data_IF_359609148604
#
_entry.id   IF_359609148604
#
_cell.length_a   1.000
_cell.length_b   1.000
_cell.length_c   1.000
_cell.angle_alpha   90.00
_cell.angle_beta   90.00
_cell.angle_gamma   90.00
#
_symmetry.space_group_name_H-M   'P 1'
#
loop_
_entity.id
_entity.type
_entity.pdbx_description
1 polymer ?
#
# COMPACT_ATOMS: atom_id res chain seq x y z
N UNK A 1 3.99 -16.48 25.03
CA UNK A 1 3.45 -16.85 24.22
C UNK A 1 4.48 -17.60 23.28
N UNK A 2 4.37 -18.74 22.62
CA UNK A 2 5.01 -19.45 21.47
C UNK A 2 5.27 -18.55 20.11
N UNK A 3 5.69 -19.39 19.08
CA UNK A 3 5.38 -18.97 18.17
C UNK A 3 4.35 -19.58 17.11
N UNK A 4 3.94 -20.12 17.22
CA UNK A 4 2.74 -21.13 17.18
C UNK A 4 1.12 -20.08 17.58
N UNK A 5 1.36 -19.41 18.71
CA UNK A 5 0.40 -18.95 19.41
C UNK A 5 0.05 -17.28 19.19
N UNK A 6 1.71 -16.68 18.29
CA UNK A 6 1.51 -15.59 18.14
C UNK A 6 0.95 -15.28 16.20
N UNK A 7 1.09 -16.69 15.96
CA UNK A 7 0.98 -16.73 14.74
C UNK A 7 -0.56 -16.90 14.33
N UNK A 8 -0.90 -17.37 15.38
CA UNK A 8 -2.75 -17.39 15.29
C UNK A 8 -3.46 -16.13 15.38
N UNK A 9 -3.02 -15.96 16.81
CA UNK A 9 -3.36 -14.25 16.65
C UNK A 9 -3.40 -13.27 15.75
N UNK A 10 -1.92 -13.55 15.08
CA UNK A 10 -1.78 -12.51 13.59
C UNK A 10 -3.03 -12.88 12.58
N UNK A 11 -3.36 -14.08 12.32
CA UNK A 11 -4.04 -14.90 11.52
C UNK A 11 -6.03 -14.35 12.08
N UNK A 12 -5.99 -14.43 13.24
CA UNK A 12 -7.52 -13.68 13.73
C UNK A 12 -7.63 -12.26 13.28
N UNK A 13 -6.50 -11.18 13.71
CA UNK A 13 -6.58 -10.16 13.33
C UNK A 13 -6.59 -10.01 12.09
N UNK A 14 -5.70 -10.55 10.79
CA UNK A 14 -6.23 -10.93 9.27
C UNK A 14 -7.76 -11.34 9.24
N UNK A 15 -8.47 -12.35 9.35
CA UNK A 15 -9.71 -12.69 9.06
C UNK A 15 -10.66 -11.05 9.90
N UNK A 16 -10.86 -10.75 11.19
CA UNK A 16 -11.03 -9.81 11.18
C UNK A 16 -11.45 -8.53 10.54
N UNK A 17 -9.83 -8.16 9.38
CA UNK A 17 -9.66 -7.16 8.98
C UNK A 17 -10.02 -7.06 7.35
N UNK A 18 -10.08 -8.69 6.71
CA UNK A 18 -10.04 -9.04 5.26
C UNK A 18 -11.21 -9.86 5.18
N UNK A 19 -11.59 -10.10 6.57
CA UNK A 19 -12.97 -11.80 6.07
C UNK A 19 -12.10 -12.93 5.81
N UNK A 20 -10.88 -12.89 5.75
CA UNK A 20 -9.71 -14.03 5.61
C UNK A 20 -8.65 -14.37 5.64
N UNK A 21 -7.49 -14.90 5.80
CA UNK A 21 -6.11 -14.45 6.44
C UNK A 21 -5.42 -14.62 4.30
N UNK A 22 -5.32 -13.13 4.24
CA UNK A 22 -4.19 -13.94 2.74
C UNK A 22 -3.48 -14.21 2.83
N UNK A 23 -2.84 -14.91 1.58
CA UNK A 23 -1.98 -16.05 1.16
C UNK A 23 -0.43 -14.71 1.67
N UNK A 24 -0.41 -13.29 1.37
CA UNK A 24 0.34 -13.02 1.88
C UNK A 24 0.82 -12.83 3.38
N UNK A 25 -0.27 -12.66 4.23
CA UNK A 25 -0.09 -12.82 5.62
C UNK A 25 0.25 -14.17 6.12
N UNK A 26 -0.03 -15.08 5.63
CA UNK A 26 0.69 -16.13 5.76
C UNK A 26 2.59 -16.67 5.42
N UNK A 27 2.75 -15.83 4.52
CA UNK A 27 3.99 -15.28 4.25
C UNK A 27 4.48 -14.93 5.13
N UNK A 28 3.78 -13.47 5.62
CA UNK A 28 4.87 -12.64 6.74
C UNK A 28 5.21 -13.25 8.04
N UNK A 29 3.88 -14.40 8.52
CA UNK A 29 3.74 -14.95 9.41
C UNK A 29 4.79 -15.75 9.49
N UNK A 30 5.73 -16.46 8.85
CA UNK A 30 6.81 -17.39 8.96
C UNK A 30 7.33 -16.54 9.68
N UNK A 31 7.48 -15.20 10.23
CA UNK A 31 8.25 -14.76 11.46
C UNK A 31 6.98 -13.34 12.12
N UNK A 32 6.95 -13.94 13.27
CA UNK A 32 5.41 -13.19 13.95
C UNK A 32 6.33 -11.77 13.93
N UNK A 33 7.46 -11.43 13.94
CA UNK A 33 7.96 -9.86 14.62
C UNK A 33 7.56 -9.00 13.16
N UNK A 34 7.86 -9.99 11.85
CA UNK A 34 7.84 -9.27 10.65
C UNK A 34 5.72 -8.76 10.61
N UNK A 35 5.07 -10.00 10.66
CA UNK A 35 3.45 -10.08 10.70
C UNK A 35 3.40 -8.61 11.51
N UNK A 36 3.67 -8.78 12.68
CA UNK A 36 3.20 -7.47 13.70
C UNK A 36 3.86 -6.35 13.23
N UNK A 37 4.99 -5.83 12.52
CA UNK A 37 5.45 -4.54 12.17
C UNK A 37 4.60 -4.29 10.94
N UNK A 38 4.21 -4.91 9.84
CA UNK A 38 3.63 -4.98 8.78
C UNK A 38 2.10 -4.54 9.14
N UNK A 39 1.44 -5.41 10.10
CA UNK A 39 0.21 -5.45 10.49
C UNK A 39 -0.09 -3.91 11.74
N UNK A 40 0.87 -3.58 12.38
CA UNK A 40 0.83 -2.59 12.53
C UNK A 40 0.88 -1.14 12.04
N UNK A 41 1.73 -1.20 11.55
CA UNK A 41 1.49 -0.19 9.92
C UNK A 41 0.90 0.19 9.10
N UNK A 42 0.19 -0.87 9.32
CA UNK A 42 -1.83 -0.92 8.29
C UNK A 42 -2.72 -0.87 8.99
N UNK A 43 -2.98 -0.79 10.52
CA UNK A 43 -3.43 -0.28 11.42
C UNK A 43 -3.04 1.40 11.81
N UNK A 44 -2.40 1.98 11.61
CA UNK A 44 -2.06 3.39 11.80
C UNK A 44 -2.19 3.54 11.03
N UNK A 45 -2.26 3.43 9.36
CA UNK A 45 -2.79 3.90 7.95
C UNK A 45 -4.00 3.92 8.27
N UNK A 46 -4.68 2.67 8.44
CA UNK A 46 -6.72 3.10 8.30
C UNK A 46 -7.05 3.99 9.91
N UNK A 47 -5.95 4.46 10.31
CA UNK A 47 -6.78 5.36 11.93
C UNK A 47 -6.43 6.57 11.89
N UNK A 48 -5.19 6.61 11.31
CA UNK A 48 -4.39 8.43 11.29
C UNK A 48 -3.91 9.06 10.14
N UNK A 49 -3.57 7.92 9.20
CA UNK A 49 -3.20 8.82 7.42
C UNK A 49 -4.11 10.06 7.02
N UNK A 50 -4.23 11.12 7.24
CA UNK A 50 -4.79 12.05 6.51
C UNK A 50 -5.57 11.84 5.44
N UNK A 51 -5.34 10.49 4.87
CA UNK A 51 -5.83 10.23 2.95
C UNK A 51 -7.40 9.13 3.50
N UNK A 52 -7.99 9.53 2.51
CA UNK A 52 -9.42 8.69 2.49
C UNK A 52 -9.09 7.24 1.94
N UNK A 53 -10.08 6.28 2.62
CA UNK A 53 -9.56 5.14 1.61
C UNK A 53 -9.66 4.57 0.63
N UNK A 54 -10.27 5.52 -0.64
CA UNK A 54 -9.93 5.44 -1.84
C UNK A 54 -8.51 5.98 -1.98
N UNK A 55 -8.15 7.07 -1.61
CA UNK A 55 -6.58 7.67 -1.70
C UNK A 55 -5.46 7.06 -1.45
N UNK A 56 -5.72 6.20 -0.44
CA UNK A 56 -5.14 5.62 0.58
C UNK A 56 -4.79 4.26 -0.38
N UNK A 57 -5.58 3.68 -1.34
CA UNK A 57 -5.66 2.81 -2.18
C UNK A 57 -5.30 2.93 -3.42
N UNK A 58 -5.34 4.26 -3.96
CA UNK A 58 -4.91 4.50 -5.24
C UNK A 58 -3.24 4.78 -4.87
N UNK A 59 -2.43 5.42 -3.69
CA UNK A 59 -1.13 4.78 -3.52
C UNK A 59 -0.54 3.87 -3.18
N UNK A 60 -1.61 3.01 -2.92
CA UNK A 60 -0.78 1.74 -2.56
C UNK A 60 -0.81 0.92 -3.68
N UNK A 61 -1.73 1.07 -4.72
CA UNK A 61 -1.53 0.62 -5.64
C UNK A 61 -1.09 1.10 -6.62
N UNK A 62 -0.73 2.21 -6.67
CA UNK A 62 0.77 3.30 -7.36
C UNK A 62 1.82 2.50 -7.35
N UNK A 63 2.30 2.58 -5.82
CA UNK A 63 3.68 1.94 -5.42
C UNK A 63 3.53 0.56 -5.40
N UNK A 64 2.57 -0.48 -5.45
CA UNK A 64 3.25 -1.96 -6.15
C UNK A 64 3.22 -1.51 -7.29
N UNK A 65 2.27 -1.54 -8.30
CA UNK A 65 3.10 -0.95 -9.62
C UNK A 65 4.70 -0.64 -9.48
N UNK A 66 4.85 0.78 -9.28
CA UNK A 66 6.30 1.20 -9.52
C UNK A 66 7.04 -0.04 -8.86
N UNK A 67 6.81 -1.22 -8.29
CA UNK A 67 7.44 -1.96 -7.29
C UNK A 67 7.62 -3.50 -7.87
N UNK A 68 6.74 -3.53 -9.11
CA UNK A 68 6.16 -4.65 -9.75
C UNK A 68 6.16 -5.77 -8.88
N UNK A 69 5.16 -5.40 -8.03
CA UNK A 69 4.42 -6.78 -6.99
C UNK A 69 3.31 -7.14 -7.55
N UNK A 70 3.18 -8.10 -8.12
CA UNK A 70 2.46 -8.89 -9.05
C UNK A 70 1.09 -9.04 -7.64
N UNK A 71 1.36 -9.74 -6.65
CA UNK A 71 0.31 -9.60 -5.59
C UNK A 71 -0.45 -8.51 -5.04
N UNK A 72 0.79 -7.56 -4.33
CA UNK A 72 0.15 -6.50 -4.22
C UNK A 72 -0.84 -5.48 -5.20
N UNK A 73 -0.34 -5.80 -6.22
CA UNK A 73 -1.16 -4.85 -7.38
C UNK A 73 -2.43 -5.37 -7.64
N UNK A 74 -2.33 -7.24 -7.46
CA UNK A 74 -3.73 -7.53 -7.79
C UNK A 74 -4.84 -6.81 -6.40
N UNK A 75 -4.03 -6.93 -5.16
CA UNK A 75 -4.83 -7.45 -3.74
C UNK A 75 -5.19 -5.51 -3.76
N UNK A 76 -4.74 -4.65 -4.52
CA UNK A 76 -4.74 -2.70 -4.07
C UNK A 76 -5.64 -2.79 -4.87
N UNK A 77 -5.92 -3.60 -6.01
CA UNK A 77 -6.96 -3.05 -7.15
C UNK A 77 -8.53 -3.78 -6.69
N UNK A 78 -8.44 -4.91 -5.72
CA UNK A 78 -9.65 -5.12 -5.34
C UNK A 78 -9.92 -4.33 -4.23
N UNK A 79 -9.12 -4.27 -3.03
CA UNK A 79 -9.22 -3.26 -2.14
C UNK A 79 -10.00 -1.60 -2.91
N UNK A 80 -8.79 -1.15 -3.73
CA UNK A 80 -9.42 0.00 -4.10
C UNK A 80 -11.02 -0.19 -4.75
N UNK A 81 -11.40 -0.96 -5.61
CA UNK A 81 -12.72 -1.28 -6.09
C UNK A 81 -13.48 -0.94 -4.57
N UNK A 82 -13.75 -2.14 -3.44
CA UNK A 82 -14.05 -2.19 -2.25
C UNK A 82 -14.45 -0.69 -1.74
N UNK A 83 -13.28 -0.04 -1.76
CA UNK A 83 -13.44 1.59 -1.31
C UNK A 83 -13.74 2.43 -1.98
N UNK A 84 -14.25 2.10 -3.30
CA UNK A 84 -15.00 2.77 -4.35
C UNK A 84 -14.32 4.18 -5.31
N UNK A 85 -13.07 3.21 -5.41
CA UNK A 85 -12.11 3.59 -7.23
C UNK A 85 -12.79 3.26 -7.99
N UNK A 86 -12.82 4.08 -9.42
CA UNK A 86 -13.74 3.72 -9.97
C UNK A 86 -12.84 3.20 -10.96
N UNK A 87 -13.34 1.94 -11.89
CA UNK A 87 -12.05 0.91 -11.91
C UNK A 87 -11.66 1.43 -13.26
N UNK A 88 -11.72 3.08 -13.88
CA UNK A 88 -11.00 3.61 -15.35
C UNK A 88 -9.26 3.99 -13.90
N UNK A 89 -9.79 4.67 -13.36
CA UNK A 89 -9.07 5.02 -12.29
C UNK A 89 -7.71 4.03 -11.45
N UNK A 90 -8.50 2.57 -10.94
CA UNK A 90 -7.64 1.28 -11.17
C UNK A 90 -6.61 0.96 -11.92
N UNK A 91 -7.57 1.04 -13.30
CA UNK A 91 -6.73 0.49 -14.54
C UNK A 91 -5.50 1.62 -15.01
N UNK A 92 -5.78 2.76 -15.10
CA UNK A 92 -4.52 4.08 -15.04
C UNK A 92 -3.61 3.86 -14.12
N UNK A 93 -3.96 3.71 -12.95
CA UNK A 93 -2.76 3.55 -11.94
C UNK A 93 -2.01 2.71 -11.76
N UNK A 94 -2.83 0.93 -12.47
CA UNK A 94 -1.51 -0.26 -12.06
C UNK A 94 -0.84 -0.45 -13.77
N UNK A 95 -0.90 0.69 -14.63
CA UNK A 95 -0.59 0.57 -15.65
C UNK A 95 0.88 1.30 -15.19
N UNK A 96 0.17 2.20 -14.37
CA UNK A 96 1.23 3.27 -14.14
C UNK A 96 1.03 4.56 -14.99
N UNK A 97 0.01 4.80 -15.45
CA UNK A 97 -0.77 6.27 -16.21
C UNK A 97 -0.91 6.97 -15.07
N UNK A 98 -1.41 8.25 -15.14
CA UNK A 98 -1.85 9.15 -14.47
C UNK A 98 -3.30 8.66 -14.34
N UNK A 99 -3.59 8.86 -13.20
CA UNK A 99 -5.31 9.20 -12.75
C UNK A 99 -6.23 10.10 -13.55
N UNK A 100 -7.61 10.69 -13.51
CA UNK A 100 -8.33 11.37 -14.43
C UNK A 100 -8.49 12.58 -13.19
N UNK A 101 -8.97 11.92 -11.84
CA UNK A 101 -9.24 12.59 -10.73
C UNK A 101 -8.22 13.64 -10.15
N UNK A 102 -7.87 14.29 -10.40
CA UNK A 102 -7.01 15.21 -9.52
C UNK A 102 -6.00 15.38 -8.40
N UNK A 103 -7.11 14.17 -7.80
CA UNK A 103 -6.70 14.43 -6.38
C UNK A 103 -5.58 13.59 -6.24
N UNK A 104 -6.20 12.47 -7.07
CA UNK A 104 -5.71 10.95 -6.88
C UNK A 104 -4.26 11.42 -7.44
N UNK A 105 -4.20 11.90 -8.65
CA UNK A 105 -3.44 11.92 -9.52
C UNK A 105 -1.95 13.22 -8.82
N UNK A 106 -2.35 13.73 -8.08
CA UNK A 106 -1.20 14.37 -7.07
C UNK A 106 -0.83 13.45 -6.33
N UNK A 107 -1.35 12.50 -5.59
CA UNK A 107 -1.05 11.61 -4.54
C UNK A 107 -0.13 10.66 -5.43
N UNK A 108 -0.56 10.25 -6.27
CA UNK A 108 0.28 8.64 -6.81
C UNK A 108 1.61 9.39 -7.54
N UNK A 109 1.18 10.78 -8.04
CA UNK A 109 2.12 11.56 -8.58
C UNK A 109 3.49 11.52 -7.80
N UNK A 110 3.45 12.22 -6.38
CA UNK A 110 3.84 12.00 -5.38
C UNK A 110 4.21 11.60 -4.57
N UNK A 111 3.77 10.13 -4.49
CA UNK A 111 4.51 9.02 -3.75
C UNK A 111 5.47 8.46 -4.72
N UNK A 112 4.98 8.47 -6.41
CA UNK A 112 5.91 7.72 -7.36
C UNK A 112 7.28 8.47 -7.03
N UNK A 113 7.33 9.78 -6.94
CA UNK A 113 8.71 10.84 -7.13
C UNK A 113 8.92 10.37 -6.00
N UNK A 114 8.91 10.51 -4.82
CA UNK A 114 9.33 10.33 -3.33
C UNK A 114 9.76 9.13 -3.72
N UNK A 115 9.45 7.63 -4.05
CA UNK A 115 9.93 6.26 -4.36
C UNK A 115 10.74 6.16 -5.05
N UNK A 116 10.85 7.11 -6.33
CA UNK A 116 12.08 7.24 -7.18
C UNK A 116 13.12 8.05 -6.95
N UNK A 117 12.75 8.83 -6.41
CA UNK A 117 13.95 9.86 -6.22
C UNK A 117 14.67 9.24 -4.61
N UNK A 118 13.72 8.54 -3.74
CA UNK A 118 14.07 7.54 -2.87
C UNK A 118 14.20 8.23 -1.71
N UNK A 119 13.55 9.92 -1.50
CA UNK A 119 13.32 10.83 -0.93
C UNK A 119 13.88 11.65 -0.53
N UNK A 120 15.27 11.78 -1.99
CA UNK A 120 16.16 12.71 -2.37
C UNK A 120 15.43 13.76 -3.23
N UNK A 121 14.34 14.60 -2.38
CA UNK A 121 13.84 15.60 -3.39
C UNK A 121 14.33 16.87 -3.73
N UNK A 122 14.30 17.47 -4.58
CA UNK A 122 15.15 18.95 -4.90
C UNK A 122 13.94 20.14 -4.43
N UNK A 123 14.02 20.93 -3.90
CA UNK A 123 13.49 22.72 -3.53
C UNK A 123 12.22 22.64 -4.58
N UNK A 124 12.64 22.30 -6.07
CA UNK A 124 11.57 22.25 -6.87
C UNK A 124 10.46 21.07 -6.77
N UNK A 125 10.94 19.71 -6.48
CA UNK A 125 10.16 18.83 -6.64
C UNK A 125 9.18 19.42 -5.13
N UNK A 126 9.72 19.47 -4.01
CA UNK A 126 8.53 19.86 -3.17
C UNK A 126 7.76 20.76 -3.34
N UNK A 127 7.83 22.02 -4.31
CA UNK A 127 7.13 23.27 -4.54
C UNK A 127 6.07 22.86 -5.45
N UNK A 128 6.06 21.34 -6.14
CA UNK A 128 5.33 20.73 -7.37
C UNK A 128 4.26 20.27 -6.62
N UNK A 129 4.79 19.07 -5.61
CA UNK A 129 4.32 18.60 -4.70
C UNK A 129 2.75 19.86 -3.80
N UNK A 130 3.63 20.84 -3.12
CA UNK A 130 2.81 21.41 -2.41
C UNK A 130 1.96 22.21 -3.70
N UNK A 131 2.08 22.85 -4.67
CA UNK A 131 1.03 23.54 -5.48
C UNK A 131 0.31 22.15 -5.56
N UNK A 132 0.31 21.17 -5.65
CA UNK A 132 -0.92 20.50 -5.78
C UNK A 132 -1.86 20.15 -4.70
N UNK A 133 -1.43 20.61 -3.43
CA UNK A 133 -1.99 20.78 -2.66
C UNK A 133 -1.99 19.72 -1.66
N UNK A 134 -1.05 19.17 -1.86
CA UNK A 134 -0.09 18.15 -0.46
C UNK A 134 0.82 19.04 0.21
N UNK A 135 0.36 18.73 1.67
CA UNK A 135 1.17 19.43 2.52
C UNK A 135 2.75 18.43 2.75
N UNK A 136 3.12 19.10 3.48
CA UNK A 136 4.69 18.46 4.08
C UNK A 136 4.56 17.25 5.25
N UNK A 137 3.00 16.97 5.74
CA UNK A 137 2.57 16.19 6.87
C UNK A 137 2.24 15.15 5.82
N UNK A 138 1.39 15.56 4.93
CA UNK A 138 0.96 14.13 4.12
C UNK A 138 2.50 13.41 3.00
N UNK A 139 3.26 14.28 3.06
CA UNK A 139 4.29 13.68 2.05
C UNK A 139 5.54 12.65 3.33
N UNK A 140 5.31 12.95 4.67
CA UNK A 140 5.43 12.13 5.44
C UNK A 140 5.29 11.07 5.58
N UNK A 141 3.73 10.98 5.56
CA UNK A 141 2.47 9.87 5.75
C UNK A 141 2.88 8.78 4.51
N UNK A 142 3.29 9.81 2.94
CA UNK A 142 3.61 9.28 1.72
C UNK A 142 4.84 7.97 2.01
N UNK A 143 5.92 8.27 3.01
CA UNK A 143 7.28 8.09 3.09
C UNK A 143 6.74 6.65 4.09
N UNK A 144 5.93 6.86 5.03
CA UNK A 144 5.63 5.64 5.97
C UNK A 144 4.66 4.49 5.33
N UNK A 145 3.84 5.19 4.12
CA UNK A 145 3.38 3.90 3.37
C UNK A 145 4.19 3.26 2.68
N UNK A 146 5.06 3.67 1.83
CA UNK A 146 6.60 3.52 0.97
C UNK A 146 7.54 2.06 1.84
N UNK A 147 7.63 2.67 3.25
CA UNK A 147 8.48 2.18 4.03
C UNK A 147 7.25 0.77 4.28
N UNK A 148 6.27 1.13 4.43
CA UNK A 148 5.05 -0.37 4.95
C UNK A 148 5.34 -1.17 4.10
N UNK A 149 5.56 -0.58 2.72
CA UNK A 149 5.04 -1.31 1.53
C UNK A 149 5.74 -2.44 1.15
N UNK A 150 7.69 -1.77 1.50
CA UNK A 150 8.84 -2.52 1.24
C UNK A 150 8.34 -3.97 1.52
N UNK A 151 8.12 -4.38 2.89
CA UNK A 151 7.84 -5.42 3.71
C UNK A 151 7.05 -6.67 2.91
N UNK A 152 5.57 -6.10 2.58
CA UNK A 152 5.20 -6.96 1.69
C UNK A 152 5.72 -7.22 -0.14
N UNK A 153 5.84 -6.03 -0.74
CA UNK A 153 6.48 -6.49 -1.75
C UNK A 153 8.24 -7.39 -2.00
N UNK A 154 9.16 -7.13 -0.93
CA UNK A 154 9.94 -7.52 -1.20
C UNK A 154 9.48 -9.44 -0.98
N UNK A 155 9.31 -9.50 0.27
CA UNK A 155 8.86 -11.15 0.47
C UNK A 155 7.89 -11.49 -0.43
N UNK A 156 7.04 -10.87 -0.99
CA UNK A 156 6.27 -11.40 -2.73
C UNK A 156 6.81 -11.68 -3.39
N UNK A 157 7.82 -10.93 -3.82
CA UNK A 157 8.79 -11.11 -5.08
C UNK A 157 9.44 -12.71 -4.29
N UNK A 158 10.19 -12.70 -3.18
CA UNK A 158 10.91 -14.33 -2.81
C UNK A 158 10.11 -15.41 -2.49
N UNK A 159 9.05 -15.23 -2.30
CA UNK A 159 7.91 -16.61 -1.81
C UNK A 159 7.45 -17.22 -3.33
N UNK A 160 7.47 -15.75 -4.06
CA UNK A 160 6.64 -15.89 -5.10
C UNK A 160 5.22 -16.46 -4.81
N UNK A 161 4.92 -15.39 -3.62
CA UNK A 161 3.01 -15.67 -3.41
C UNK A 161 1.85 -15.57 -4.24
N UNK A 162 0.94 -17.04 -4.17
CA UNK A 162 0.04 -16.89 -4.87
C UNK A 162 -1.25 -15.96 -4.60
N UNK A 163 -1.51 -15.39 -5.67
CA UNK A 163 -2.59 -14.16 -5.77
C UNK A 163 -4.40 -15.03 -5.06
N UNK A 164 -4.64 -14.66 -4.01
CA UNK A 164 -5.83 -14.81 -3.59
C UNK A 164 -6.91 -14.85 -4.36
N UNK A 165 -8.01 -15.95 -4.47
CA UNK A 165 -9.16 -15.80 -4.90
C UNK A 165 -9.81 -14.51 -5.18
N UNK A 166 -9.91 -14.08 -4.09
CA UNK A 166 -10.91 -12.94 -3.59
C UNK A 166 -9.97 -11.48 -4.01
N UNK A 167 -8.78 -11.76 -4.49
CA UNK A 167 -8.20 -10.62 -5.36
C UNK A 167 -8.09 -10.59 -6.97
N UNK A 168 -8.58 -12.21 -7.00
CA UNK A 168 -8.27 -11.64 -8.57
C UNK A 168 -9.65 -11.43 -9.37
#
# INVERSE_FOLDING_TARGET
MSNEEKREEIFDRARKKFGFVPNVIKELALSPVVAEAYMTGVAAQERGASFTKQELQAINLALSAAEGCKYCKAAHSAMGKMAGLAPGEIELIKTGNKPEDERLAALVGAARLVREKRGKLTTDDLKQIEFSGIVKSEIYELIMLIANKVIPTYINHIAGTRIDREFS
#
